data_IF_655778999749
#
_entry.id   IF_655778999749
#
_cell.length_a   1.000
_cell.length_b   1.000
_cell.length_c   1.000
_cell.angle_alpha   90.00
_cell.angle_beta   90.00
_cell.angle_gamma   90.00
#
_symmetry.space_group_name_H-M   'P 1'
#
loop_
_entity.id
_entity.type
_entity.pdbx_description
1 polymer ?
#
# COMPACT_ATOMS: atom_id res chain seq x y z
N UNK A 1 5.24 -7.03 -26.04
CA UNK A 1 4.51 -6.74 -25.67
C UNK A 1 4.27 -6.58 -23.98
N UNK A 2 4.59 -6.07 -22.98
CA UNK A 2 4.96 -5.68 -21.74
C UNK A 2 3.52 -6.24 -21.19
N UNK A 3 2.71 -7.18 -20.79
CA UNK A 3 1.20 -7.39 -20.17
C UNK A 3 1.21 -6.13 -18.90
N UNK A 4 0.60 -5.46 -18.45
CA UNK A 4 0.72 -4.95 -17.54
C UNK A 4 -0.60 -5.60 -16.79
N UNK A 5 0.13 -6.80 -16.05
CA UNK A 5 -0.64 -7.06 -15.04
C UNK A 5 -1.06 -6.40 -14.13
N UNK A 6 -2.60 -5.92 -14.19
CA UNK A 6 -2.88 -5.01 -13.23
C UNK A 6 -2.67 -5.85 -11.81
N UNK A 7 -1.71 -5.77 -10.55
CA UNK A 7 -1.88 -6.72 -9.57
C UNK A 7 -2.84 -6.05 -8.35
N UNK A 8 -3.96 -6.77 -8.20
CA UNK A 8 -5.15 -6.23 -7.57
C UNK A 8 -4.30 -6.06 -6.09
N UNK A 9 -4.91 -4.81 -5.77
CA UNK A 9 -4.80 -4.20 -3.79
C UNK A 9 -5.40 -5.67 -3.21
N UNK A 10 -6.42 -6.07 -3.60
CA UNK A 10 -6.70 -7.31 -2.76
C UNK A 10 -6.11 -8.52 -2.30
N UNK A 11 -5.31 -8.90 -3.50
CA UNK A 11 -4.71 -10.14 -3.54
C UNK A 11 -3.19 -9.75 -2.78
N UNK A 12 -2.71 -8.71 -3.29
CA UNK A 12 -1.51 -7.52 -1.96
C UNK A 12 -1.98 -7.69 -0.35
N UNK A 13 -3.32 -7.32 -0.01
CA UNK A 13 -3.67 -7.69 1.06
C UNK A 13 -3.39 -9.05 1.78
N UNK A 14 -3.98 -9.88 0.91
CA UNK A 14 -3.74 -11.49 1.49
C UNK A 14 -2.41 -12.11 1.56
N UNK A 15 -1.79 -11.58 0.82
CA UNK A 15 -0.01 -11.53 0.60
C UNK A 15 0.48 -10.93 2.05
N UNK A 16 0.15 -9.90 2.29
CA UNK A 16 0.59 -9.40 3.83
C UNK A 16 0.00 -9.85 4.54
N UNK A 17 -1.39 -9.70 4.98
CA UNK A 17 -1.88 -11.26 6.15
C UNK A 17 -1.65 -12.30 6.12
N UNK A 18 -0.89 -12.96 4.99
CA UNK A 18 -0.49 -14.26 5.04
C UNK A 18 0.79 -14.56 6.19
N UNK A 19 1.78 -15.63 5.17
CA UNK A 19 3.04 -15.99 5.42
C UNK A 19 4.32 -14.51 5.79
N UNK A 20 3.72 -13.30 5.23
CA UNK A 20 4.58 -12.59 5.24
C UNK A 20 4.45 -11.22 6.74
N UNK A 21 3.29 -12.12 6.87
CA UNK A 21 3.50 -11.08 8.48
C UNK A 21 4.12 -11.99 9.37
N UNK A 22 3.78 -13.05 9.73
CA UNK A 22 5.02 -13.61 10.79
C UNK A 22 6.40 -13.02 10.44
N UNK A 23 6.80 -13.20 9.47
CA UNK A 23 8.17 -13.19 8.20
C UNK A 23 8.43 -11.74 9.02
N UNK A 24 7.91 -10.87 8.71
CA UNK A 24 8.49 -9.38 8.74
C UNK A 24 7.86 -8.64 9.99
N UNK A 25 7.16 -9.50 11.17
CA UNK A 25 6.26 -9.01 12.14
C UNK A 25 5.34 -7.99 11.70
N UNK A 26 4.64 -8.03 11.14
CA UNK A 26 3.79 -7.14 10.56
C UNK A 26 2.22 -7.36 11.20
N UNK A 27 1.93 -5.63 11.78
CA UNK A 27 1.07 -5.57 12.31
C UNK A 27 0.47 -4.08 11.85
N UNK A 28 -1.49 -4.69 11.64
CA UNK A 28 -2.38 -4.04 11.34
C UNK A 28 -3.00 -2.89 12.52
N UNK A 29 -2.75 -1.89 12.02
CA UNK A 29 -3.23 -0.80 13.17
C UNK A 29 -4.68 0.46 12.43
N UNK A 30 -4.78 0.08 11.21
CA UNK A 30 -6.17 0.66 11.08
C UNK A 30 -7.27 0.30 11.78
N UNK A 31 -8.01 0.89 12.43
CA UNK A 31 -9.57 1.34 13.04
C UNK A 31 -10.10 0.09 12.06
N UNK A 32 -11.18 -0.41 12.76
CA UNK A 32 -12.43 -1.55 11.70
C UNK A 32 -13.01 -0.90 10.82
N UNK A 33 -12.83 0.58 10.59
CA UNK A 33 -13.52 1.45 9.57
C UNK A 33 -12.80 0.61 8.48
N UNK A 34 -13.48 0.79 6.94
CA UNK A 34 -13.38 0.54 5.80
C UNK A 34 -12.54 1.83 5.04
N UNK A 35 -11.45 2.14 5.15
CA UNK A 35 -10.57 3.04 4.76
C UNK A 35 -9.92 2.52 3.12
N UNK A 36 -9.35 4.07 1.96
CA UNK A 36 -9.49 3.61 1.01
C UNK A 36 -8.15 3.36 0.88
N UNK A 37 -7.36 2.93 1.77
CA UNK A 37 -6.22 2.47 2.49
C UNK A 37 -5.67 1.75 3.59
N UNK A 38 -5.29 0.62 3.75
CA UNK A 38 -4.79 -0.03 4.67
C UNK A 38 -3.71 -0.06 5.68
N UNK A 39 -3.37 -0.13 6.83
CA UNK A 39 -2.25 0.46 7.64
C UNK A 39 -1.69 -0.50 8.11
N UNK A 40 -0.73 -0.77 8.27
CA UNK A 40 0.45 -1.59 8.57
C UNK A 40 1.42 -1.07 8.72
N UNK A 41 2.45 -1.72 10.15
CA UNK A 41 4.19 -1.76 10.65
C UNK A 41 4.30 -2.97 10.73
N UNK A 42 5.90 -2.72 10.69
CA UNK A 42 6.73 -3.31 10.49
C UNK A 42 8.30 -3.74 11.16
N UNK A 43 8.02 -5.27 11.68
CA UNK A 43 8.57 -4.86 13.30
C UNK A 43 8.23 -4.06 14.50
N UNK A 44 6.86 -4.56 14.90
CA UNK A 44 6.00 -4.11 15.80
C UNK A 44 5.32 -2.97 15.52
N UNK A 45 4.08 -2.33 16.91
CA UNK A 45 3.36 -1.33 16.33
C UNK A 45 4.23 0.35 16.56
N UNK A 46 5.56 0.32 16.65
CA UNK A 46 6.37 1.43 16.76
C UNK A 46 7.45 1.54 15.29
N UNK A 47 7.15 0.01 15.00
CA UNK A 47 8.19 0.26 13.50
C UNK A 47 7.62 1.18 12.46
N UNK A 48 8.56 0.33 11.18
CA UNK A 48 8.14 1.17 9.94
C UNK A 48 7.00 0.96 9.44
N UNK A 49 6.55 2.11 8.85
CA UNK A 49 4.99 2.13 9.04
C UNK A 49 4.39 1.88 7.31
N UNK A 50 3.37 1.51 6.54
CA UNK A 50 3.43 1.50 5.38
C UNK A 50 2.10 1.24 5.15
N UNK A 51 1.25 1.25 3.83
CA UNK A 51 -0.18 1.08 3.49
C UNK A 51 -0.22 0.58 2.36
N UNK A 52 -1.19 -0.15 1.99
CA UNK A 52 -1.83 -0.53 0.85
C UNK A 52 -3.02 0.22 0.56
N UNK A 53 -2.93 1.35 -0.87
CA UNK A 53 -4.97 1.55 -1.04
C UNK A 53 -5.66 0.65 -1.56
N UNK A 54 -6.19 0.87 -1.64
CA UNK A 54 -7.83 -0.28 -1.52
C UNK A 54 -8.59 0.00 -3.04
N UNK A 55 -8.72 1.49 -3.04
CA UNK A 55 -9.21 2.00 -4.03
C UNK A 55 -9.60 3.73 -4.08
N UNK A 56 -9.67 3.88 -5.40
CA UNK A 56 -10.07 5.23 -5.60
C UNK A 56 -11.68 5.57 -4.89
N UNK A 57 -12.45 5.60 -4.13
CA UNK A 57 -13.88 5.87 -4.04
C UNK A 57 -13.82 6.92 -4.02
N UNK A 58 -14.00 7.91 -5.37
CA UNK A 58 -14.31 9.37 -6.39
C UNK A 58 -14.44 9.13 -7.14
N UNK A 59 -15.69 8.51 -8.19
CA UNK A 59 -15.89 8.88 -9.40
C UNK A 59 -17.46 8.82 -9.14
N UNK A 60 -18.29 9.99 -9.54
CA UNK A 60 -19.43 10.50 -9.85
C UNK A 60 -19.64 9.79 -11.03
N UNK A 61 -19.86 8.26 -11.07
CA UNK A 61 -20.82 7.42 -11.69
C UNK A 61 -21.51 6.44 -11.33
N UNK A 62 -22.72 6.54 -11.32
CA UNK A 62 -23.57 5.63 -11.16
C UNK A 62 -23.55 4.08 -11.51
N UNK A 63 -22.69 3.61 -10.09
CA UNK A 63 -22.58 2.24 -10.24
C UNK A 63 -22.97 1.28 -8.96
N UNK A 64 -24.53 1.30 -8.79
CA UNK A 64 -24.95 0.29 -7.77
C UNK A 64 -24.23 -0.79 -6.87
N UNK A 65 -23.11 -0.82 -6.91
CA UNK A 65 -22.37 -1.58 -6.36
C UNK A 65 -20.89 -1.57 -5.56
N UNK A 66 -20.85 0.04 -5.57
CA UNK A 66 -20.19 0.58 -4.21
C UNK A 66 -18.42 0.14 -4.04
N UNK A 67 -18.77 -0.89 -4.79
CA UNK A 67 -16.22 -1.68 -4.63
C UNK A 67 -15.86 -1.51 -6.05
N UNK A 68 -15.00 -0.94 -6.30
CA UNK A 68 -14.23 -0.50 -7.41
C UNK A 68 -12.68 -0.96 -6.56
N UNK A 69 -12.20 -2.41 -6.24
CA UNK A 69 -10.86 -2.47 -6.11
C UNK A 69 -10.00 -1.69 -6.80
N UNK A 70 -8.65 -1.17 -6.26
CA UNK A 70 -8.01 -0.85 -7.18
C UNK A 70 -7.16 -2.01 -7.78
N UNK A 71 -7.63 -1.90 -9.21
CA UNK A 71 -6.62 -2.74 -10.26
C UNK A 71 -5.38 -3.41 -10.11
N UNK A 72 -4.45 -1.82 -9.46
CA UNK A 72 -3.14 -1.92 -9.53
C UNK A 72 -2.99 -1.33 -7.80
N UNK A 73 -1.58 -2.38 -7.17
CA UNK A 73 -1.14 -2.49 -6.12
C UNK A 73 -0.24 -0.85 -5.75
N UNK A 74 -1.49 0.34 -5.30
CA UNK A 74 -0.11 1.65 -5.26
C UNK A 74 0.19 0.77 -3.13
N UNK A 75 1.30 1.19 -2.78
CA UNK A 75 2.22 1.45 -1.72
C UNK A 75 2.50 2.21 -1.66
N UNK A 76 2.31 3.02 0.10
CA UNK A 76 2.59 4.18 0.50
C UNK A 76 3.37 3.82 1.95
N UNK A 77 4.99 4.36 1.65
CA UNK A 77 5.72 4.12 2.58
C UNK A 77 6.38 5.00 3.71
N UNK A 78 6.83 4.97 4.39
CA UNK A 78 7.66 6.49 5.13
C UNK A 78 8.38 7.32 4.02
N UNK A 79 8.85 8.38 4.42
CA UNK A 79 9.07 9.21 3.40
C UNK A 79 10.96 8.44 2.92
N UNK A 80 11.10 7.51 2.23
CA UNK A 80 12.64 6.87 2.15
C UNK A 80 13.02 7.30 0.33
N UNK A 81 14.22 6.97 -0.08
CA UNK A 81 14.51 7.02 -1.40
C UNK A 81 14.75 5.35 -1.63
N UNK A 82 13.42 5.16 -2.69
CA UNK A 82 13.21 3.52 -2.95
C UNK A 82 14.48 3.20 -4.26
N UNK A 83 14.94 2.37 -4.55
CA UNK A 83 16.15 2.26 -5.11
C UNK A 83 14.76 1.41 -6.94
N UNK A 84 15.78 1.75 -7.63
CA UNK A 84 15.44 1.22 -8.83
C UNK A 84 15.71 -0.28 -8.86
N UNK A 85 14.43 -1.43 -9.22
CA UNK A 85 13.84 -2.41 -8.75
C UNK A 85 12.63 -2.92 -9.36
N UNK A 86 13.27 -3.52 -10.23
CA UNK A 86 12.16 -4.61 -11.44
C UNK A 86 10.86 -4.61 -10.68
N UNK A 87 9.66 -4.10 -11.42
CA UNK A 87 8.47 -4.29 -10.63
C UNK A 87 7.88 -3.27 -9.80
N UNK A 88 9.00 -2.58 -9.74
CA UNK A 88 8.44 -1.31 -8.67
C UNK A 88 8.74 0.14 -9.71
N UNK A 89 7.61 1.01 -9.66
CA UNK A 89 6.78 2.11 -10.34
C UNK A 89 7.03 3.37 -9.39
N UNK A 90 7.93 4.32 -8.99
CA UNK A 90 7.79 5.32 -8.15
C UNK A 90 6.84 6.64 -8.35
N UNK A 91 5.95 7.04 -7.71
CA UNK A 91 4.85 7.70 -7.97
C UNK A 91 5.90 9.08 -7.56
N UNK A 92 5.48 10.40 -8.64
CA UNK A 92 6.09 11.13 -8.47
C UNK A 92 5.70 12.21 -7.90
N UNK A 93 4.10 12.30 -7.34
CA UNK A 93 3.27 12.48 -6.50
C UNK A 93 2.59 11.31 -5.49
N UNK A 94 2.79 13.00 -4.39
CA UNK A 94 2.65 12.21 -3.19
C UNK A 94 0.92 11.74 -3.14
N UNK A 95 0.51 10.26 -2.76
CA UNK A 95 -0.74 9.77 -2.77
C UNK A 95 -1.82 10.87 -1.60
N UNK A 96 -3.11 11.41 -2.61
CA UNK A 96 -3.87 12.53 -1.78
C UNK A 96 -5.20 11.65 -1.72
N UNK A 97 -5.53 10.67 -1.74
CA UNK A 97 -6.95 9.79 -1.43
C UNK A 97 -6.90 9.66 -0.14
N UNK A 98 -7.94 10.95 0.30
CA UNK A 98 -8.82 10.48 1.63
C UNK A 98 -7.25 10.41 2.77
N UNK A 99 -7.61 11.60 3.78
CA UNK A 99 -7.26 11.70 5.20
C UNK A 99 -6.65 10.49 5.85
N UNK A 100 -5.34 10.19 5.14
CA UNK A 100 -4.47 9.44 5.95
C UNK A 100 -4.04 10.38 7.24
N UNK A 101 -5.27 9.82 8.26
CA UNK A 101 -5.46 10.98 9.66
C UNK A 101 -4.21 11.17 10.01
N UNK A 102 -3.74 12.55 10.00
CA UNK A 102 -2.08 13.49 10.34
C UNK A 102 -2.11 12.86 11.51
N UNK A 103 -2.90 12.34 12.92
CA UNK A 103 -3.09 12.00 14.35
C UNK A 103 -2.63 11.01 14.31
N UNK A 104 -2.03 9.97 13.54
CA UNK A 104 -1.79 8.55 13.79
C UNK A 104 -0.76 8.06 13.07
N UNK A 105 -0.27 8.88 11.48
CA UNK A 105 0.88 7.85 10.59
C UNK A 105 1.81 9.00 10.15
N UNK A 106 2.59 8.14 10.42
CA UNK A 106 3.84 8.60 9.62
C UNK A 106 3.37 8.74 7.80
N UNK A 107 3.09 8.41 7.54
CA UNK A 107 2.16 8.25 6.18
C UNK A 107 1.67 9.44 5.28
N UNK A 108 1.57 10.54 6.68
CA UNK A 108 0.62 11.78 6.29
C UNK A 108 1.53 12.30 4.67
N UNK A 109 0.68 12.43 4.00
CA UNK A 109 1.80 13.58 2.87
C UNK A 109 1.99 15.32 3.72
N UNK A 110 3.36 15.45 3.54
CA UNK A 110 4.04 15.06 2.28
C UNK A 110 4.84 13.73 2.88
N UNK A 111 5.31 13.34 3.82
CA UNK A 111 6.45 12.37 4.24
C UNK A 111 6.01 10.96 3.89
N UNK A 112 5.56 10.87 2.66
CA UNK A 112 5.35 9.28 2.36
C UNK A 112 6.15 9.34 0.59
N UNK A 113 6.42 8.09 0.57
CA UNK A 113 6.79 7.43 -0.71
C UNK A 113 6.02 6.96 -0.85
N UNK A 114 5.79 7.04 -2.69
CA UNK A 114 4.51 5.87 -3.24
C UNK A 114 4.81 5.59 -4.21
N UNK A 115 4.83 4.31 -4.76
CA UNK A 115 4.87 3.31 -5.54
C UNK A 115 3.81 2.11 -5.93
N UNK A 116 3.91 2.07 -7.47
CA UNK A 116 2.91 0.90 -7.54
C UNK A 116 3.91 -0.39 -7.61
N UNK A 117 3.56 -1.63 -7.25
CA UNK A 117 3.96 -2.71 -7.62
C UNK A 117 3.46 -3.67 -8.50
N UNK A 118 4.28 -4.26 -9.68
CA UNK A 118 3.87 -4.90 -10.56
C UNK A 118 2.87 -6.10 -10.53
N UNK A 119 3.91 -7.12 -9.49
CA UNK A 119 2.87 -8.16 -8.94
C UNK A 119 3.34 -9.11 -7.62
N UNK A 120 2.79 -9.91 -7.14
CA UNK A 120 3.34 -10.23 -5.84
C UNK A 120 4.66 -10.34 -5.45
N UNK A 121 5.49 -10.51 -6.28
CA UNK A 121 7.01 -11.08 -6.21
C UNK A 121 7.73 -9.71 -5.48
N UNK A 122 6.93 -8.59 -6.37
CA UNK A 122 7.60 -7.39 -6.35
C UNK A 122 7.28 -7.01 -4.92
N UNK A 123 6.12 -7.21 -4.67
CA UNK A 123 5.09 -6.79 -3.37
C UNK A 123 6.07 -7.23 -1.99
N UNK A 124 6.68 -8.57 -2.05
CA UNK A 124 7.61 -9.22 -1.04
C UNK A 124 8.78 -8.64 -1.09
N UNK A 125 9.90 -8.22 -2.31
CA UNK A 125 10.51 -7.96 -2.36
C UNK A 125 10.42 -6.12 -1.71
N UNK A 126 9.67 -5.67 -1.92
CA UNK A 126 9.30 -4.38 -1.65
C UNK A 126 9.31 -4.08 0.11
N UNK A 127 8.50 -5.02 0.44
CA UNK A 127 8.46 -5.42 2.00
C UNK A 127 9.51 -6.28 2.57
N UNK A 128 10.38 -6.90 2.03
CA UNK A 128 11.42 -7.33 2.84
C UNK A 128 12.50 -6.26 2.58
N UNK A 129 13.00 -5.24 1.62
CA UNK A 129 13.62 -4.42 1.65
C UNK A 129 13.62 -3.71 2.60
N UNK A 130 12.13 -3.08 2.66
CA UNK A 130 11.54 -1.96 3.31
C UNK A 130 11.76 -2.54 4.74
N UNK A 131 11.91 -3.24 5.11
CA UNK A 131 11.94 -4.03 6.80
C UNK A 131 13.08 -3.44 7.04
N UNK A 132 13.99 -3.52 6.05
CA UNK A 132 15.57 -4.13 6.65
C UNK A 132 16.07 -5.11 6.76
#
# INVERSE_FOLDING_TARGET
MKASLKYPAQEALAVVDGALRLELGIHRFDGKERTKAQFFAVGGARGKQFAIVLGNTNTNTNTATGEHPAKQTRVLLEKCALPDAPGWEICDAPYKGSSVNRAFSKLASPNQTSCIVADETALKALLRWYAG
#
